data_IF_826192014313
#
_entry.id   IF_826192014313
#
_cell.length_a   1.000
_cell.length_b   1.000
_cell.length_c   1.000
_cell.angle_alpha   90.00
_cell.angle_beta   90.00
_cell.angle_gamma   90.00
#
_symmetry.space_group_name_H-M   'P 1'
#
loop_
_entity.id
_entity.type
_entity.pdbx_description
1 polymer ?
#
# COMPACT_ATOMS: atom_id res chain seq x y z
N UNK A 1 -25.42 -5.04 14.43
CA UNK A 1 -24.39 -4.57 14.37
C UNK A 1 -24.01 -4.18 12.49
N UNK A 2 -25.11 -3.82 11.66
CA UNK A 2 -24.52 -3.88 10.37
C UNK A 2 -22.74 -3.98 9.80
N UNK A 3 -22.46 -4.81 8.91
CA UNK A 3 -20.89 -4.82 9.41
C UNK A 3 -20.58 -3.52 8.25
N UNK A 4 -19.69 -2.67 9.02
CA UNK A 4 -19.55 -0.92 8.39
C UNK A 4 -18.80 -1.77 7.02
N UNK A 5 -18.23 -2.60 6.68
CA UNK A 5 -17.21 -3.31 5.70
C UNK A 5 -18.02 -4.15 4.76
N UNK A 6 -18.98 -4.86 4.45
CA UNK A 6 -19.90 -5.74 4.13
C UNK A 6 -19.51 -5.78 2.72
N UNK A 7 -18.86 -4.72 1.89
CA UNK A 7 -18.30 -4.71 0.42
C UNK A 7 -17.21 -4.90 0.31
N UNK A 8 -16.14 -5.48 -0.46
CA UNK A 8 -15.08 -5.70 -0.35
C UNK A 8 -14.08 -4.32 -1.37
N UNK A 9 -14.56 -3.66 -1.94
CA UNK A 9 -14.55 -2.58 -2.45
C UNK A 9 -14.59 -1.67 -1.32
N UNK A 10 -15.82 -1.65 -0.74
CA UNK A 10 -15.16 -0.08 0.49
C UNK A 10 -14.28 -0.67 1.34
N UNK A 11 -14.19 -1.68 1.37
CA UNK A 11 -13.04 -2.08 2.61
C UNK A 11 -11.78 -1.98 2.10
N UNK A 12 -11.53 -1.67 0.89
CA UNK A 12 -9.68 -2.02 0.57
C UNK A 12 -9.89 -0.35 0.53
N UNK A 13 -11.22 0.16 -0.03
CA UNK A 13 -11.14 1.81 -0.41
C UNK A 13 -10.53 2.48 1.13
N UNK A 14 -11.41 1.86 2.44
CA UNK A 14 -11.35 2.77 3.68
C UNK A 14 -9.78 2.16 3.59
N UNK A 15 -8.80 1.08 3.21
CA UNK A 15 -7.62 0.99 3.91
C UNK A 15 -6.86 1.77 3.26
N UNK A 16 -6.96 2.06 1.95
CA UNK A 16 -6.50 2.76 1.13
C UNK A 16 -5.99 4.54 1.73
N UNK A 17 -7.49 5.05 2.46
CA UNK A 17 -7.50 6.30 2.52
C UNK A 17 -8.42 7.26 3.55
N UNK A 18 -9.03 5.79 4.09
CA UNK A 18 -9.66 6.36 5.29
C UNK A 18 -11.17 6.37 5.14
N UNK A 19 -12.10 7.23 6.04
CA UNK A 19 -12.85 7.59 5.81
C UNK A 19 -13.67 8.53 4.83
N UNK A 20 -13.09 9.42 3.93
CA UNK A 20 -13.52 9.82 2.97
C UNK A 20 -13.24 8.94 2.03
N UNK A 21 -12.21 8.53 1.62
CA UNK A 21 -12.42 7.10 0.67
C UNK A 21 -13.40 6.01 0.76
N UNK A 22 -14.02 5.88 2.09
CA UNK A 22 -14.96 4.84 2.30
C UNK A 22 -15.96 5.62 2.18
N UNK A 23 -16.72 6.85 2.31
CA UNK A 23 -17.66 8.17 2.22
C UNK A 23 -18.01 7.33 0.42
N UNK A 24 -16.89 7.94 -0.31
CA UNK A 24 -16.77 7.74 -1.86
C UNK A 24 -16.82 6.30 -2.57
N UNK A 25 -16.21 5.44 -1.75
CA UNK A 25 -16.50 4.07 -2.46
C UNK A 25 -18.21 3.59 -2.04
N UNK A 26 -18.90 4.01 -1.02
CA UNK A 26 -19.99 3.97 -1.01
C UNK A 26 -21.23 4.59 -1.73
N UNK A 27 -20.84 5.71 -2.03
CA UNK A 27 -21.66 6.28 -2.89
C UNK A 27 -22.13 5.72 -4.18
N UNK A 28 -20.11 5.57 -4.72
CA UNK A 28 -20.10 4.72 -6.21
C UNK A 28 -20.83 3.33 -6.07
N UNK A 29 -21.36 2.26 -5.16
CA UNK A 29 -21.96 1.32 -5.18
C UNK A 29 -23.59 1.56 -4.99
N UNK A 30 -23.99 2.61 -4.80
CA UNK A 30 -25.31 3.17 -4.53
C UNK A 30 -25.60 3.56 -6.00
N UNK A 31 -25.11 3.79 -6.99
CA UNK A 31 -25.37 4.13 -8.13
C UNK A 31 -24.64 3.49 -9.43
N UNK A 32 -24.85 3.30 -10.28
CA UNK A 32 -24.32 2.47 -11.80
C UNK A 32 -23.26 3.56 -12.14
N UNK A 33 -23.34 4.55 -11.74
CA UNK A 33 -22.42 5.63 -12.47
C UNK A 33 -22.34 6.67 -11.70
N UNK A 34 -22.35 7.66 -11.56
CA UNK A 34 -21.93 8.92 -10.58
C UNK A 34 -21.10 9.92 -11.15
N UNK A 35 -20.94 11.54 -11.36
CA UNK A 35 -20.20 12.25 -11.14
C UNK A 35 -19.73 12.73 -10.28
N UNK A 36 -18.42 13.38 -10.10
CA UNK A 36 -17.87 14.22 -9.08
C UNK A 36 -18.45 14.66 -8.62
N UNK A 37 -19.99 15.72 -9.23
CA UNK A 37 -20.33 16.92 -8.41
C UNK A 37 -21.83 15.54 -7.71
N UNK A 38 -22.04 15.13 -8.29
CA UNK A 38 -23.14 13.85 -7.74
C UNK A 38 -22.57 13.42 -6.59
N UNK A 39 -21.18 12.66 -6.52
CA UNK A 39 -20.94 11.80 -5.44
C UNK A 39 -20.34 13.04 -4.11
N UNK A 40 -20.08 14.46 -4.32
CA UNK A 40 -19.88 15.55 -3.49
C UNK A 40 -21.16 15.57 -2.70
N UNK A 41 -22.13 15.64 -3.28
CA UNK A 41 -23.58 15.99 -2.69
C UNK A 41 -23.99 15.10 -2.23
N UNK A 42 -23.84 13.89 -2.55
CA UNK A 42 -24.33 12.75 -1.60
C UNK A 42 -23.34 12.19 -0.47
N UNK A 43 -22.12 12.45 -0.40
CA UNK A 43 -21.14 12.55 0.71
C UNK A 43 -20.65 14.07 1.56
N UNK A 44 -21.34 15.10 0.91
CA UNK A 44 -21.14 15.77 1.94
C UNK A 44 -19.40 16.12 2.03
N UNK A 45 -18.96 15.72 0.87
CA UNK A 45 -17.31 16.11 0.67
C UNK A 45 -17.37 17.27 0.00
N UNK A 46 -16.33 17.89 0.33
CA UNK A 46 -15.55 19.18 -1.20
C UNK A 46 -15.23 18.27 -2.01
N UNK A 47 -15.48 18.87 -3.06
CA UNK A 47 -15.72 18.42 -4.63
C UNK A 47 -13.94 18.09 -4.92
N UNK A 48 -12.63 18.97 -4.46
CA UNK A 48 -11.54 18.69 -4.17
C UNK A 48 -11.28 17.47 -3.54
N UNK A 49 -11.93 17.11 -3.06
CA UNK A 49 -11.56 16.06 -2.10
C UNK A 49 -11.91 14.57 -2.86
N UNK A 50 -13.23 15.00 -3.09
CA UNK A 50 -13.73 13.60 -4.11
C UNK A 50 -12.50 13.54 -5.12
N UNK A 51 -12.84 14.48 -5.84
CA UNK A 51 -12.09 14.22 -7.27
C UNK A 51 -10.20 13.98 -6.73
N UNK A 52 -9.78 14.15 -5.89
CA UNK A 52 -8.59 13.28 -5.63
C UNK A 52 -8.69 11.17 -4.93
N UNK A 53 -10.05 11.33 -4.01
CA UNK A 53 -10.19 9.70 -3.96
C UNK A 53 -10.48 9.11 -5.87
N UNK A 54 -11.19 9.75 -6.19
CA UNK A 54 -11.55 9.41 -7.64
C UNK A 54 -10.19 9.04 -8.38
N UNK A 55 -9.54 9.92 -8.62
CA UNK A 55 -8.02 10.11 -9.21
C UNK A 55 -7.00 8.61 -8.56
N UNK A 56 -7.60 8.64 -7.14
CA UNK A 56 -6.50 8.00 -6.66
C UNK A 56 -6.74 6.05 -6.82
N UNK A 57 -8.10 5.96 -6.40
CA UNK A 57 -9.38 4.91 -6.55
C UNK A 57 -8.96 4.53 -8.58
N UNK A 58 -8.91 5.55 -9.15
CA UNK A 58 -8.76 5.40 -10.81
C UNK A 58 -7.09 4.39 -11.15
N UNK A 59 -6.73 5.33 -10.44
CA UNK A 59 -4.71 4.61 -11.03
C UNK A 59 -4.87 3.45 -10.32
N UNK A 60 -5.54 3.24 -9.00
CA UNK A 60 -5.18 1.60 -8.80
C UNK A 60 -6.22 0.83 -9.46
N UNK A 61 -7.27 1.02 -10.51
CA UNK A 61 -7.59 0.36 -11.34
C UNK A 61 -9.10 -0.34 -10.62
N UNK A 62 -9.77 0.19 -9.42
CA UNK A 62 -10.84 -0.05 -8.78
C UNK A 62 -11.93 0.96 -8.78
N UNK A 63 -11.45 1.46 -9.82
CA UNK A 63 -12.78 2.45 -10.76
C UNK A 63 -12.52 2.55 -11.91
N UNK A 64 -13.41 2.89 -13.13
CA UNK A 64 -13.59 3.59 -14.48
C UNK A 64 -14.58 4.80 -14.46
N UNK A 65 -13.54 5.57 -14.94
CA UNK A 65 -14.49 6.90 -15.58
C UNK A 65 -14.72 6.68 -17.18
N UNK A 66 -15.75 7.13 -17.34
CA UNK A 66 -16.36 7.73 -18.66
C UNK A 66 -16.71 9.06 -18.84
N UNK A 67 -16.25 9.13 -20.08
CA UNK A 67 -16.18 10.75 -20.70
C UNK A 67 -17.33 11.08 -21.57
N UNK A 68 -18.14 11.66 -20.84
CA UNK A 68 -19.84 11.61 -21.24
C UNK A 68 -20.04 13.52 -22.23
N UNK A 69 -20.78 14.07 -22.94
CA UNK A 69 -21.24 14.87 -23.40
C UNK A 69 -22.08 15.29 -22.22
N UNK A 70 -22.41 16.25 -21.52
CA UNK A 70 -23.63 16.70 -20.37
C UNK A 70 -24.50 17.77 -21.70
N UNK A 71 -25.34 17.05 -21.70
CA UNK A 71 -26.72 17.63 -22.59
C UNK A 71 -27.38 18.76 -22.24
N UNK A 72 -27.27 19.41 -20.89
CA UNK A 72 -27.76 20.34 -20.27
C UNK A 72 -26.53 21.61 -20.15
N UNK A 73 -25.20 21.06 -19.67
CA UNK A 73 -23.97 22.04 -20.09
C UNK A 73 -23.16 22.20 -21.27
N UNK A 74 -23.81 21.17 -21.81
CA UNK A 74 -22.64 21.55 -23.38
C UNK A 74 -21.23 20.95 -23.38
N UNK A 75 -20.76 20.74 -21.72
CA UNK A 75 -19.27 20.40 -21.68
C UNK A 75 -19.52 18.84 -21.56
N UNK A 76 -18.29 18.25 -21.63
CA UNK A 76 -17.78 16.94 -20.75
C UNK A 76 -17.71 16.71 -20.05
N UNK A 77 -18.24 15.62 -19.02
CA UNK A 77 -17.91 15.42 -17.72
C UNK A 77 -17.80 14.01 -17.53
N UNK A 78 -16.92 13.96 -16.53
CA UNK A 78 -16.38 12.44 -16.21
C UNK A 78 -17.76 12.08 -15.35
N UNK A 79 -18.14 10.08 -15.87
CA UNK A 79 -19.17 9.62 -14.85
C UNK A 79 -18.42 8.46 -14.50
N UNK A 80 -18.20 8.20 -12.64
CA UNK A 80 -17.30 7.12 -12.24
C UNK A 80 -18.25 6.16 -12.34
N UNK A 81 -17.42 4.62 -11.86
CA UNK A 81 -18.36 3.63 -11.77
C UNK A 81 -17.03 2.63 -10.79
N UNK A 82 -17.54 1.55 -9.96
CA UNK A 82 -16.99 0.91 -9.16
C UNK A 82 -16.81 -0.25 -10.44
N UNK A 83 -15.36 -0.82 -10.06
CA UNK A 83 -14.66 -2.29 -10.95
C UNK A 83 -14.77 -3.26 -9.43
N UNK A 84 -15.59 -3.90 -8.94
CA UNK A 84 -15.86 -4.74 -8.07
C UNK A 84 -15.02 -5.83 -8.22
N UNK A 85 -15.08 -6.16 -9.69
CA UNK A 85 -14.39 -7.68 -10.52
C UNK A 85 -12.61 -7.43 -10.23
N UNK A 86 -12.06 -6.30 -10.03
CA UNK A 86 -10.88 -5.82 -9.86
C UNK A 86 -10.19 -6.02 -8.42
N UNK A 87 -11.19 -5.26 -7.83
CA UNK A 87 -10.56 -5.70 -6.18
C UNK A 87 -9.69 -6.95 -5.72
N UNK A 88 -10.47 -8.24 -6.53
CA UNK A 88 -9.55 -9.07 -6.17
C UNK A 88 -7.79 -9.34 -6.62
N UNK A 89 -7.84 -8.96 -7.98
CA UNK A 89 -6.71 -8.70 -8.49
C UNK A 89 -5.89 -7.65 -8.12
N UNK A 90 -6.47 -6.55 -7.02
CA UNK A 90 -5.72 -5.60 -6.89
C UNK A 90 -5.21 -5.78 -5.63
N UNK A 91 -5.67 -6.95 -4.57
CA UNK A 91 -5.16 -7.35 -3.43
C UNK A 91 -3.76 -7.98 -4.01
N UNK A 92 -4.16 -9.21 -4.76
CA UNK A 92 -3.30 -10.11 -5.42
C UNK A 92 -1.77 -9.52 -5.63
N UNK A 93 -1.83 -8.37 -6.26
CA UNK A 93 -0.90 -7.53 -6.85
C UNK A 93 -0.31 -7.02 -6.01
N UNK A 94 -1.07 -6.45 -4.90
CA UNK A 94 -0.22 -6.07 -3.56
C UNK A 94 0.28 -7.03 -2.53
N UNK A 95 -0.46 -8.31 -2.64
CA UNK A 95 0.46 -9.52 -1.94
C UNK A 95 1.98 -10.29 -2.68
N UNK A 96 2.05 -9.88 -3.98
CA UNK A 96 2.92 -10.07 -5.06
C UNK A 96 4.08 -8.55 -4.62
N UNK A 97 4.13 -8.08 -4.93
CA UNK A 97 4.55 -6.93 -4.48
C UNK A 97 5.36 -6.83 -3.04
N UNK A 98 4.43 -6.95 -1.93
CA UNK A 98 4.89 -6.94 -0.50
C UNK A 98 5.64 -8.21 -0.58
N UNK A 99 5.89 -9.53 -1.13
CA UNK A 99 6.17 -10.81 -1.28
C UNK A 99 8.13 -10.25 -1.54
N UNK A 100 7.75 -9.96 -2.95
CA UNK A 100 9.24 -9.27 -3.73
C UNK A 100 9.73 -8.03 -2.61
N UNK A 101 9.25 -7.30 -2.27
CA UNK A 101 9.97 -6.36 -1.05
C UNK A 101 10.79 -7.14 -0.16
N UNK A 102 9.56 -8.26 0.65
CA UNK A 102 10.45 -9.06 1.81
C UNK A 102 11.65 -9.63 1.09
N UNK A 103 11.39 -10.87 -0.26
CA UNK A 103 12.42 -11.28 -0.94
C UNK A 103 13.79 -10.34 -0.88
N UNK A 104 13.75 -9.04 -1.45
CA UNK A 104 14.55 -8.15 -1.52
C UNK A 104 15.69 -7.87 0.03
N UNK A 105 14.45 -8.22 0.99
CA UNK A 105 15.00 -8.03 2.10
C UNK A 105 15.76 -9.49 2.68
N UNK A 106 15.09 -10.18 2.20
CA UNK A 106 15.48 -11.34 3.00
C UNK A 106 17.05 -11.99 2.50
N UNK A 107 17.59 -11.64 1.17
CA UNK A 107 18.68 -11.32 0.27
C UNK A 107 19.19 -10.90 0.63
N UNK A 108 19.14 -9.04 0.73
CA UNK A 108 20.24 -8.32 2.07
C UNK A 108 20.44 -8.72 3.00
N UNK A 109 19.91 -9.68 3.75
CA UNK A 109 20.31 -10.02 5.16
C UNK A 109 21.06 -11.58 4.82
N UNK A 110 20.57 -12.55 3.79
CA UNK A 110 21.40 -13.35 3.43
C UNK A 110 23.00 -12.98 2.69
N UNK A 111 23.02 -11.65 2.17
CA UNK A 111 24.46 -11.56 1.47
C UNK A 111 25.78 -11.05 2.04
N UNK A 112 25.34 -10.64 3.45
CA UNK A 112 26.59 -10.48 4.34
C UNK A 112 26.18 -10.25 6.02
N UNK A 113 27.25 -10.57 6.76
CA UNK A 113 27.24 -10.10 8.01
C UNK A 113 27.13 -8.56 8.47
N UNK A 114 26.64 -8.50 9.86
CA UNK A 114 25.92 -7.09 9.94
C UNK A 114 26.70 -7.21 11.32
N UNK A 115 27.35 -5.70 11.35
CA UNK A 115 28.02 -5.45 13.09
C UNK A 115 27.30 -3.88 13.25
N UNK A 116 27.65 -3.86 14.56
CA UNK A 116 26.81 -3.34 15.48
C UNK A 116 27.29 -3.04 17.16
N UNK A 117 27.38 -1.47 17.08
CA UNK A 117 27.82 -0.70 18.64
C UNK A 117 27.25 -1.16 20.09
N UNK A 118 26.04 -1.10 19.55
CA UNK A 118 24.94 -1.41 20.53
C UNK A 118 24.19 0.25 20.68
N UNK A 119 24.79 1.42 20.18
CA UNK A 119 23.90 2.46 20.59
C UNK A 119 22.88 2.77 19.65
N UNK A 120 21.44 2.93 20.08
CA UNK A 120 20.55 3.15 19.24
C UNK A 120 20.33 4.17 18.24
N UNK A 121 20.98 5.16 18.34
CA UNK A 121 21.84 6.17 17.38
C UNK A 121 22.45 5.79 16.27
N UNK A 122 22.80 4.56 16.38
CA UNK A 122 23.86 4.05 15.18
C UNK A 122 23.14 3.30 14.15
N UNK A 123 23.70 3.40 12.99
CA UNK A 123 23.08 1.79 12.30
C UNK A 123 24.28 0.74 12.28
N UNK A 124 23.32 -0.03 12.12
CA UNK A 124 24.33 -1.53 11.83
C UNK A 124 24.86 -1.48 10.23
N UNK A 125 26.42 -1.73 10.22
CA UNK A 125 27.12 -2.07 9.18
C UNK A 125 27.24 -3.63 8.72
N UNK A 126 27.50 -3.34 7.31
CA UNK A 126 28.30 -4.56 6.75
C UNK A 126 29.66 -4.79 7.53
N UNK A 127 30.39 -6.29 7.02
CA UNK A 127 31.45 -6.80 6.96
C UNK A 127 32.47 -6.08 6.67
N UNK A 128 32.00 -5.64 5.54
CA UNK A 128 33.18 -5.06 4.56
C UNK A 128 33.51 -3.25 5.16
N UNK A 129 32.21 -2.95 5.60
CA UNK A 129 32.49 -1.57 6.02
C UNK A 129 32.82 -1.13 7.52
N UNK A 130 32.62 -2.81 8.09
CA UNK A 130 32.92 -2.90 9.54
C UNK A 130 34.72 -3.19 9.23
N UNK A 131 35.01 -3.92 8.28
CA UNK A 131 37.12 -4.08 7.75
C UNK A 131 37.20 -2.53 7.79
N UNK A 132 36.80 -2.04 6.98
CA UNK A 132 37.50 -1.01 6.31
C UNK A 132 37.67 0.41 7.36
N UNK A 133 36.94 0.22 8.59
CA UNK A 133 37.00 1.34 9.98
C UNK A 133 37.54 0.49 10.90
N UNK A 134 38.03 -0.65 10.87
CA UNK A 134 38.55 -1.61 11.59
C UNK A 134 37.91 -1.67 12.69
N UNK A 135 36.50 -2.00 12.91
CA UNK A 135 35.65 -2.68 13.61
C UNK A 135 35.33 -1.89 14.66
N UNK A 136 35.28 -0.24 14.24
CA UNK A 136 34.83 0.75 15.28
C UNK A 136 33.52 1.60 14.32
N UNK A 137 32.79 1.95 14.98
CA UNK A 137 31.46 2.54 14.59
C UNK A 137 31.73 4.05 13.91
N UNK A 138 31.81 4.30 12.11
CA UNK A 138 31.62 5.27 12.21
C UNK A 138 30.99 6.30 12.38
N UNK A 139 29.84 6.27 13.52
CA UNK A 139 29.21 7.18 14.14
C UNK A 139 29.25 7.64 15.37
N UNK A 140 30.11 6.99 15.94
CA UNK A 140 30.03 7.02 17.41
C UNK A 140 31.60 6.98 17.73
N UNK A 141 31.98 5.96 17.68
CA UNK A 141 33.24 5.31 17.07
C UNK A 141 33.62 4.07 18.42
N UNK A 142 32.77 3.61 18.77
CA UNK A 142 32.48 2.42 19.73
C UNK A 142 32.89 1.26 19.00
N UNK A 143 33.26 -0.05 19.72
CA UNK A 143 33.46 -0.63 19.31
C UNK A 143 32.33 -1.64 18.50
N UNK A 144 32.17 -2.12 17.07
CA UNK A 144 31.54 -3.06 16.60
C UNK A 144 31.35 -4.51 16.83
N UNK A 145 30.11 -5.10 17.58
CA UNK A 145 30.16 -6.51 17.43
C UNK A 145 29.33 -7.28 16.33
N UNK A 146 29.88 -8.38 16.15
CA UNK A 146 28.78 -8.92 15.09
C UNK A 146 27.17 -9.63 15.62
N UNK A 147 26.38 -8.92 14.72
CA UNK A 147 25.24 -8.78 14.83
C UNK A 147 24.50 -9.88 14.36
N UNK A 148 23.96 -10.92 15.04
CA UNK A 148 23.13 -11.99 14.82
C UNK A 148 21.73 -11.60 14.37
N UNK A 149 21.28 -11.93 12.95
CA UNK A 149 19.94 -11.93 12.22
C UNK A 149 19.01 -13.30 11.56
N UNK A 150 19.66 -14.14 12.70
CA UNK A 150 18.71 -15.09 11.97
C UNK A 150 16.93 -15.06 12.42
N UNK A 151 17.10 -14.36 13.59
CA UNK A 151 15.62 -14.36 13.95
C UNK A 151 14.58 -13.32 13.17
N UNK A 152 15.46 -12.59 12.24
CA UNK A 152 15.38 -11.75 11.04
C UNK A 152 14.89 -12.06 9.68
N UNK A 153 15.81 -13.27 9.91
CA UNK A 153 15.48 -13.79 8.61
C UNK A 153 14.50 -15.11 8.45
N UNK A 154 13.89 -15.83 9.24
CA UNK A 154 13.27 -16.75 9.74
C UNK A 154 11.98 -16.07 10.12
N UNK A 155 11.50 -14.99 10.50
CA UNK A 155 10.51 -13.59 10.30
C UNK A 155 9.99 -13.28 8.86
N UNK A 156 11.37 -13.47 7.87
CA UNK A 156 11.11 -12.90 6.67
C UNK A 156 10.73 -13.95 5.69
N UNK A 157 11.29 -15.61 5.81
CA UNK A 157 10.86 -16.45 5.66
C UNK A 157 9.50 -16.87 5.55
N UNK A 158 8.87 -16.90 6.66
CA UNK A 158 7.47 -17.26 7.52
C UNK A 158 6.81 -16.33 6.44
N UNK A 159 6.86 -14.88 6.65
CA UNK A 159 6.05 -14.28 5.94
C UNK A 159 6.03 -14.53 4.51
N UNK A 160 6.90 -14.45 4.16
CA UNK A 160 7.25 -14.76 2.13
C UNK A 160 6.57 -16.30 2.21
N UNK A 161 6.43 -17.56 3.10
CA UNK A 161 5.59 -18.36 2.53
C UNK A 161 4.08 -18.19 2.66
N UNK A 162 3.82 -17.94 4.25
CA UNK A 162 2.29 -17.30 4.16
C UNK A 162 2.41 -16.62 3.05
N UNK A 163 2.33 -15.31 2.75
CA UNK A 163 1.89 -14.68 1.46
C UNK A 163 1.94 -15.95 0.20
N UNK A 164 3.10 -16.52 -0.57
CA UNK A 164 3.17 -17.59 -0.89
C UNK A 164 1.58 -18.28 -0.91
N UNK A 165 1.61 -18.69 -0.10
CA UNK A 165 0.53 -19.83 0.26
C UNK A 165 -1.13 -19.05 -0.31
N UNK A 166 -1.05 -18.07 0.23
CA UNK A 166 -2.64 -17.37 -0.50
C UNK A 166 -2.17 -16.65 -1.44
N UNK A 167 -1.39 -16.75 -2.40
CA UNK A 167 -1.52 -16.46 -3.84
C UNK A 167 -1.90 -17.58 -4.91
N UNK A 168 -1.70 -18.84 -3.83
CA UNK A 168 -1.78 -19.96 -4.88
C UNK A 168 -3.49 -20.39 -4.76
N UNK A 169 -4.38 -19.91 -3.75
CA UNK A 169 -5.82 -20.21 -3.12
C UNK A 169 -6.36 -18.98 -3.79
#
# INVERSE_FOLDING_TARGET
MIDKYEDPFVKISFMIGGDEYLKVARSLLKSKDATDEEIASSTGLRINMVRKVLYDLFGKSLITGIRVKDERKGWFVYRWRSRREEVENFIQNQKKKIKGRLQERLDYENSSQFYYCGNVDCDRVTFETALDQFFKCPTCGEVLNLKKNEAQKKGFTKKIDEIGKDLLT
#
